data_IF_290148561161
#
_entry.id   IF_290148561161
#
_cell.length_a   1.000
_cell.length_b   1.000
_cell.length_c   1.000
_cell.angle_alpha   90.00
_cell.angle_beta   90.00
_cell.angle_gamma   90.00
#
_symmetry.space_group_name_H-M   'P 1'
#
loop_
_entity.id
_entity.type
_entity.pdbx_description
1 polymer ?
#
# COMPACT_ATOMS: atom_id res chain seq x y z
N UNK A 1 9.75 2.12 7.41
CA UNK A 1 8.37 1.85 7.44
C UNK A 1 7.43 2.88 6.46
N UNK A 2 6.91 1.27 6.49
CA UNK A 2 6.16 2.11 4.46
C UNK A 2 4.60 1.81 5.16
N UNK A 3 3.79 3.11 4.29
CA UNK A 3 2.30 3.05 4.60
C UNK A 3 1.55 2.03 3.89
N UNK A 4 0.48 1.37 4.58
CA UNK A 4 -0.91 0.64 4.04
C UNK A 4 -1.39 1.43 2.98
N UNK A 5 -1.70 1.29 1.90
CA UNK A 5 -2.54 2.00 0.95
C UNK A 5 -4.14 1.34 0.89
N UNK A 6 -4.11 0.12 1.99
CA UNK A 6 -5.90 0.12 2.25
C UNK A 6 -6.37 1.26 3.13
N UNK A 7 -5.65 0.75 4.56
CA UNK A 7 -5.92 1.60 5.59
C UNK A 7 -5.08 2.73 6.07
N UNK A 8 -4.15 3.34 5.53
CA UNK A 8 -3.64 4.15 5.87
C UNK A 8 -2.29 4.02 7.46
N UNK A 9 -2.10 2.69 7.74
CA UNK A 9 -1.60 2.34 8.67
C UNK A 9 0.06 2.24 8.22
N UNK A 10 0.84 2.57 9.35
CA UNK A 10 2.06 2.73 9.06
C UNK A 10 2.66 1.09 9.56
N UNK A 11 3.49 0.60 8.46
CA UNK A 11 4.16 -1.20 8.74
C UNK A 11 5.28 -1.20 8.23
N UNK A 12 6.22 -1.95 9.05
CA UNK A 12 6.96 -2.20 9.20
C UNK A 12 7.52 -2.98 8.24
N UNK A 13 8.18 -2.45 7.16
CA UNK A 13 8.99 -3.23 6.27
C UNK A 13 10.01 -4.50 6.59
N UNK A 14 10.57 -4.32 7.86
CA UNK A 14 11.52 -5.03 8.33
C UNK A 14 10.63 -6.38 8.43
N UNK A 15 9.54 -6.52 9.65
CA UNK A 15 8.74 -7.33 9.58
C UNK A 15 6.49 -7.15 9.30
N UNK A 16 6.43 -6.97 7.84
CA UNK A 16 5.34 -7.44 7.61
C UNK A 16 4.50 -8.15 8.02
N UNK A 17 2.93 -7.88 8.00
CA UNK A 17 2.27 -9.19 8.38
C UNK A 17 1.23 -9.31 7.32
N UNK A 18 1.57 -9.28 5.96
CA UNK A 18 1.84 -9.08 4.87
C UNK A 18 2.02 -8.42 3.12
N UNK A 19 2.54 -9.16 2.57
CA UNK A 19 3.05 -8.20 1.58
C UNK A 19 2.67 -8.85 -0.16
N UNK A 20 2.30 -7.69 -0.81
CA UNK A 20 1.80 -7.80 -2.53
C UNK A 20 2.90 -7.85 -3.54
N UNK A 21 3.09 -8.51 -4.70
CA UNK A 21 3.84 -8.28 -5.60
C UNK A 21 3.17 -7.50 -7.07
N UNK A 22 3.45 -6.44 -6.99
CA UNK A 22 2.54 -5.55 -7.92
C UNK A 22 3.51 -4.81 -8.68
N UNK A 23 3.34 -4.53 -10.34
CA UNK A 23 4.20 -4.11 -10.95
C UNK A 23 5.64 -4.37 -10.47
N UNK A 24 6.06 -5.09 -10.07
CA UNK A 24 7.40 -4.81 -10.24
C UNK A 24 7.64 -4.45 -8.65
N UNK A 25 6.62 -3.99 -7.91
CA UNK A 25 7.32 -3.23 -6.25
C UNK A 25 6.61 -4.16 -5.38
N UNK A 26 7.05 -4.31 -4.26
CA UNK A 26 6.58 -5.21 -2.99
C UNK A 26 6.11 -4.16 -2.27
N UNK A 27 4.69 -4.24 -1.75
CA UNK A 27 3.85 -3.43 -1.08
C UNK A 27 3.56 -4.05 0.29
N UNK A 28 3.78 -3.41 1.36
CA UNK A 28 3.51 -4.31 2.76
C UNK A 28 2.52 -4.09 3.61
N UNK A 29 1.88 -4.72 3.62
CA UNK A 29 0.37 -4.21 4.20
C UNK A 29 0.81 -4.64 5.86
N UNK A 30 -0.66 -3.62 6.50
CA UNK A 30 -0.37 -4.08 8.20
C UNK A 30 -1.17 -5.77 8.98
N UNK A 31 -2.21 -5.74 7.73
CA UNK A 31 -2.95 -7.31 7.83
C UNK A 31 -3.23 -7.87 6.60
N UNK A 32 -3.68 -9.41 6.32
CA UNK A 32 -3.74 -10.03 5.64
C UNK A 32 -5.53 -9.71 4.82
N UNK A 33 -6.17 -9.40 5.77
CA UNK A 33 -7.53 -8.49 5.15
C UNK A 33 -7.12 -7.33 4.49
N UNK A 34 -5.79 -6.02 4.78
CA UNK A 34 -5.69 -5.16 3.52
C UNK A 34 -4.91 -6.01 2.76
N UNK A 35 -4.18 -6.68 2.37
CA UNK A 35 -3.77 -7.50 1.45
C UNK A 35 -4.59 -7.55 0.11
N UNK A 36 -5.76 -8.59 0.57
CA UNK A 36 -7.03 -9.40 0.19
C UNK A 36 -7.43 -8.02 -0.24
N UNK A 37 -7.79 -6.98 0.03
CA UNK A 37 -8.53 -5.72 -0.27
C UNK A 37 -7.56 -5.27 -1.59
N UNK A 38 -6.42 -5.03 -0.96
CA UNK A 38 -5.21 -4.77 -2.15
C UNK A 38 -5.26 -5.56 -3.97
N UNK A 39 -5.41 -6.46 -3.49
CA UNK A 39 -5.60 -7.68 -4.31
C UNK A 39 -6.62 -7.34 -5.31
N UNK A 40 -8.12 -6.93 -4.61
CA UNK A 40 -8.93 -6.57 -5.32
C UNK A 40 -9.12 -5.73 -6.28
N UNK A 41 -8.51 -4.37 -5.79
CA UNK A 41 -8.41 -3.04 -6.68
C UNK A 41 -6.69 -2.55 -6.52
N UNK A 42 -5.89 -3.10 -6.72
CA UNK A 42 -4.79 -2.85 -6.44
C UNK A 42 -4.28 -1.55 -7.29
N UNK A 43 -4.55 -1.03 -8.57
CA UNK A 43 -4.58 0.11 -9.65
C UNK A 43 -5.02 1.13 -8.54
N UNK A 44 -6.35 1.48 -8.12
CA UNK A 44 -6.75 2.18 -7.11
C UNK A 44 -5.89 2.62 -6.00
N UNK A 45 -5.03 1.70 -5.31
CA UNK A 45 -4.12 2.23 -4.31
C UNK A 45 -3.01 2.32 -4.88
N UNK A 46 -2.68 1.74 -5.33
CA UNK A 46 -1.00 2.45 -6.47
C UNK A 46 -0.70 4.01 -6.77
N UNK A 47 -2.28 4.02 -7.41
CA UNK A 47 -2.62 5.47 -7.70
C UNK A 47 -3.00 6.74 -6.89
N UNK A 48 -3.59 6.44 -6.08
CA UNK A 48 -3.30 6.93 -4.45
C UNK A 48 -1.75 7.24 -3.80
N UNK A 49 -1.74 6.15 -4.01
CA UNK A 49 -0.02 6.81 -3.52
C UNK A 49 1.40 7.62 -4.66
N UNK A 50 0.80 7.64 -5.91
CA UNK A 50 1.36 8.33 -6.77
C UNK A 50 0.84 10.01 -6.74
N UNK A 51 -0.24 10.08 -6.07
CA UNK A 51 -1.20 11.29 -5.93
C UNK A 51 -0.33 12.26 -4.35
N UNK A 52 0.90 12.36 -4.41
CA UNK A 52 1.02 12.74 -3.00
C UNK A 52 1.83 13.75 -3.34
N UNK A 53 2.10 14.94 -4.00
CA UNK A 53 2.54 16.28 -3.80
C UNK A 53 2.21 17.44 -5.03
N UNK A 54 0.87 17.98 -5.23
CA UNK A 54 0.34 18.57 -6.58
C UNK A 54 -0.78 19.35 -6.14
N UNK A 55 -0.86 20.02 -4.84
CA UNK A 55 -1.89 20.97 -4.56
C UNK A 55 -0.95 22.31 -3.47
N UNK A 56 -1.07 23.41 -3.91
CA UNK A 56 -0.89 24.54 -3.45
C UNK A 56 -0.58 25.83 -4.45
N UNK A 57 -1.70 26.41 -5.11
CA UNK A 57 -1.32 27.25 -5.77
C UNK A 57 -1.45 28.85 -4.55
#
# INVERSE_FOLDING_TARGET
>A
MVKDLVCGMEVDEKKPAATAAYQGKTYFFCAPGCKATFLKTPEKYVKSEKSGKGCCA
#
